data_IF_047514561841
#
_entry.id   IF_047514561841
#
_cell.length_a   1.000
_cell.length_b   1.000
_cell.length_c   1.000
_cell.angle_alpha   90.00
_cell.angle_beta   90.00
_cell.angle_gamma   90.00
#
_symmetry.space_group_name_H-M   'P 1'
#
loop_
_entity.id
_entity.type
_entity.pdbx_description
1 polymer ?
#
# COMPACT_ATOMS: atom_id res chain seq x y z
N UNK A 1 -18.93 -10.80 -25.16
CA UNK A 1 -17.52 -9.78 -24.02
C UNK A 1 -16.98 -10.50 -25.25
N UNK A 2 -16.18 -9.17 -25.21
CA UNK A 2 -15.18 -9.36 -26.65
C UNK A 2 -13.47 -9.79 -25.39
N UNK A 3 -12.90 -10.76 -26.54
CA UNK A 3 -11.57 -11.03 -25.78
C UNK A 3 -10.74 -9.72 -24.91
N UNK A 4 -11.12 -9.08 -25.75
CA UNK A 4 -9.87 -7.47 -24.93
C UNK A 4 -10.57 -7.13 -24.00
N UNK A 5 -11.97 -6.97 -23.63
CA UNK A 5 -12.63 -6.76 -22.33
C UNK A 5 -11.68 -7.93 -21.10
N UNK A 6 -11.85 -8.97 -21.51
CA UNK A 6 -11.23 -9.94 -20.72
C UNK A 6 -10.01 -10.06 -20.19
N UNK A 7 -9.27 -9.40 -21.43
CA UNK A 7 -7.69 -9.25 -21.39
C UNK A 7 -7.32 -8.29 -20.52
N UNK A 8 -8.71 -7.21 -20.84
CA UNK A 8 -8.57 -5.67 -19.47
C UNK A 8 -8.47 -5.83 -18.13
N UNK A 9 -9.72 -6.65 -18.14
CA UNK A 9 -9.94 -7.01 -16.91
C UNK A 9 -9.01 -7.90 -16.11
N UNK A 10 -8.14 -8.66 -16.66
CA UNK A 10 -7.09 -9.73 -15.99
C UNK A 10 -5.77 -8.36 -15.79
N UNK A 11 -5.82 -7.56 -16.45
CA UNK A 11 -4.66 -6.29 -16.12
C UNK A 11 -4.36 -5.70 -15.40
N UNK A 12 -5.92 -5.64 -15.02
CA UNK A 12 -5.96 -4.25 -14.18
C UNK A 12 -5.74 -4.81 -12.67
N UNK A 13 -4.84 -3.73 -11.89
CA UNK A 13 -4.33 -3.59 -10.75
C UNK A 13 -5.50 -4.20 -9.77
N UNK A 14 -5.69 -5.16 -9.23
CA UNK A 14 -6.64 -5.32 -8.05
C UNK A 14 -6.08 -5.79 -6.67
N UNK A 15 -6.67 -6.04 -5.98
CA UNK A 15 -6.37 -7.01 -4.55
C UNK A 15 -6.26 -9.00 -5.05
N UNK A 16 -6.65 -9.22 -5.72
CA UNK A 16 -6.37 -10.58 -5.93
C UNK A 16 -5.00 -10.93 -7.00
N UNK A 17 -4.29 -10.16 -7.76
CA UNK A 17 -3.19 -9.80 -7.96
C UNK A 17 -1.89 -10.51 -6.96
N UNK A 18 -0.98 -11.42 -7.09
CA UNK A 18 0.26 -11.14 -6.38
C UNK A 18 0.73 -10.29 -6.21
N UNK A 19 1.99 -9.97 -5.45
CA UNK A 19 3.16 -9.31 -5.71
C UNK A 19 3.94 -8.68 -7.24
N UNK A 20 4.19 -10.45 -7.18
CA UNK A 20 5.11 -10.35 -8.67
C UNK A 20 4.33 -10.09 -9.85
N UNK A 21 3.14 -9.82 -9.95
CA UNK A 21 2.20 -9.82 -11.24
C UNK A 21 1.71 -8.40 -10.68
N UNK A 22 1.73 -7.75 -9.77
CA UNK A 22 1.64 -6.23 -9.39
C UNK A 22 3.00 -5.20 -9.86
N UNK A 23 4.26 -5.93 -9.17
CA UNK A 23 5.17 -5.52 -10.37
C UNK A 23 5.62 -5.62 -11.21
N UNK A 24 5.34 -6.91 -12.14
CA UNK A 24 5.31 -6.34 -13.34
C UNK A 24 4.24 -5.32 -14.40
N UNK A 25 3.49 -5.55 -13.48
CA UNK A 25 2.49 -4.55 -14.12
C UNK A 25 3.00 -2.98 -13.62
N UNK A 26 2.91 -2.83 -12.96
CA UNK A 26 3.65 -1.30 -12.71
C UNK A 26 4.40 -1.14 -13.27
N UNK A 27 5.67 -1.98 -13.60
CA UNK A 27 6.87 -1.81 -14.35
C UNK A 27 6.68 -1.66 -16.13
N UNK A 28 5.51 -2.46 -16.38
CA UNK A 28 4.75 -2.21 -17.46
C UNK A 28 4.21 -0.79 -18.05
N UNK A 29 3.42 -0.27 -16.78
CA UNK A 29 3.05 0.97 -17.24
C UNK A 29 4.00 2.17 -16.71
N UNK A 30 4.69 2.30 -16.00
CA UNK A 30 6.11 3.02 -16.26
C UNK A 30 6.86 3.12 -17.04
N UNK A 31 6.74 1.99 -17.85
CA UNK A 31 7.88 2.15 -19.45
C UNK A 31 7.04 2.56 -20.29
N UNK A 32 5.03 2.27 -20.50
CA UNK A 32 4.65 3.03 -21.47
C UNK A 32 4.79 4.57 -20.89
N UNK A 33 4.72 5.18 -20.07
CA UNK A 33 4.55 6.37 -19.20
C UNK A 33 5.65 6.71 -19.79
N UNK A 34 7.08 6.33 -19.66
CA UNK A 34 7.77 6.73 -20.04
C UNK A 34 8.02 7.03 -21.58
N UNK A 35 8.10 6.35 -22.38
CA UNK A 35 7.82 6.36 -23.99
C UNK A 35 6.86 7.12 -24.48
N UNK A 36 5.77 7.39 -23.71
CA UNK A 36 4.45 8.66 -24.15
C UNK A 36 5.52 10.07 -24.05
N UNK A 37 6.61 10.43 -23.18
CA UNK A 37 7.11 11.09 -22.62
C UNK A 37 8.51 11.41 -23.70
N UNK A 38 9.09 10.74 -24.84
CA UNK A 38 9.86 10.57 -25.54
C UNK A 38 11.11 9.95 -24.93
N UNK A 39 11.20 9.55 -23.32
CA UNK A 39 12.48 9.39 -22.69
C UNK A 39 13.09 7.91 -22.90
N UNK A 40 14.45 7.98 -23.30
CA UNK A 40 14.94 6.52 -23.14
C UNK A 40 15.30 6.63 -21.80
N UNK A 41 15.45 4.68 -21.15
CA UNK A 41 15.88 4.61 -19.85
C UNK A 41 16.83 5.38 -19.34
N UNK A 42 17.83 5.71 -20.24
CA UNK A 42 19.07 6.25 -19.11
C UNK A 42 18.51 7.99 -19.04
N UNK A 43 17.84 8.21 -19.75
CA UNK A 43 17.08 10.04 -19.54
C UNK A 43 16.62 9.74 -18.53
N UNK A 44 15.58 8.84 -18.12
CA UNK A 44 14.95 8.68 -17.04
C UNK A 44 15.63 8.42 -15.71
N UNK A 45 16.84 7.93 -15.86
CA UNK A 45 17.68 7.24 -14.85
C UNK A 45 17.98 8.65 -14.90
N UNK A 46 18.86 9.34 -15.70
CA UNK A 46 19.26 10.95 -15.13
C UNK A 46 18.26 11.55 -14.33
N UNK A 47 17.17 12.17 -14.95
CA UNK A 47 16.27 12.70 -14.16
C UNK A 47 15.74 12.51 -13.49
N UNK A 48 16.10 11.31 -12.66
CA UNK A 48 15.80 10.56 -11.14
C UNK A 48 16.61 10.21 -10.36
N UNK A 49 17.72 10.80 -10.70
CA UNK A 49 18.98 10.54 -9.90
C UNK A 49 19.48 9.14 -9.55
N UNK A 50 19.51 8.01 -10.88
CA UNK A 50 18.96 6.43 -10.34
C UNK A 50 20.09 6.05 -11.04
N UNK A 51 20.36 5.12 -11.24
CA UNK A 51 21.32 3.86 -12.15
C UNK A 51 20.43 3.49 -13.43
N UNK A 52 20.94 3.65 -14.46
CA UNK A 52 20.18 2.65 -15.65
C UNK A 52 19.39 1.44 -14.62
N UNK A 53 20.15 0.19 -14.82
CA UNK A 53 20.17 -1.08 -13.97
C UNK A 53 18.86 -0.70 -13.34
N UNK A 54 18.96 0.25 -12.48
CA UNK A 54 17.50 0.24 -11.37
C UNK A 54 16.02 0.88 -12.06
N UNK A 55 16.58 1.53 -13.02
CA UNK A 55 15.19 1.97 -13.90
C UNK A 55 14.72 0.76 -14.70
N UNK A 56 15.73 -0.12 -15.54
CA UNK A 56 15.61 -1.79 -15.95
C UNK A 56 15.24 -2.71 -15.26
N UNK A 57 15.80 -2.92 -13.98
CA UNK A 57 14.59 -3.35 -13.07
C UNK A 57 12.97 -3.37 -12.56
N UNK A 58 13.25 -2.22 -12.44
CA UNK A 58 11.85 -1.55 -12.00
C UNK A 58 10.74 -1.82 -12.91
N UNK A 59 10.97 -1.22 -14.32
CA UNK A 59 10.24 -1.57 -15.50
C UNK A 59 10.13 -3.12 -15.62
N UNK A 60 11.10 -3.93 -15.60
CA UNK A 60 11.20 -5.40 -15.81
C UNK A 60 10.01 -6.39 -14.27
N UNK A 61 10.33 -5.55 -13.61
CA UNK A 61 9.12 -5.72 -12.24
C UNK A 61 9.89 -7.01 -11.47
N UNK A 62 11.57 -6.85 -12.10
CA UNK A 62 12.39 -8.35 -11.26
C UNK A 62 12.69 -8.40 -9.52
N UNK A 63 13.07 -6.55 -9.57
CA UNK A 63 13.31 -6.35 -8.06
C UNK A 63 12.09 -5.33 -7.59
N UNK A 64 11.84 -4.97 -6.36
CA UNK A 64 11.47 -4.20 -5.62
C UNK A 64 12.07 -3.10 -5.79
N UNK A 65 11.94 -1.85 -6.10
CA UNK A 65 13.00 -0.60 -6.16
C UNK A 65 12.44 0.05 -4.70
N UNK A 66 13.53 0.99 -4.00
CA UNK A 66 13.10 1.38 -2.82
C UNK A 66 12.31 2.91 -3.00
N UNK A 67 11.20 2.39 -2.06
CA UNK A 67 10.05 3.94 -1.96
C UNK A 67 10.49 5.11 -2.49
N UNK A 68 11.29 5.53 -1.96
CA UNK A 68 12.38 6.86 -2.54
C UNK A 68 13.01 6.76 -4.02
N UNK A 69 13.40 5.84 -4.66
CA UNK A 69 13.58 5.79 -6.32
C UNK A 69 12.25 5.78 -6.98
N UNK A 70 11.29 4.81 -6.44
CA UNK A 70 9.88 4.49 -7.35
C UNK A 70 9.24 5.94 -6.73
N UNK A 71 9.83 6.56 -6.07
CA UNK A 71 9.16 8.25 -5.77
C UNK A 71 9.46 9.44 -6.84
N UNK A 72 11.02 9.36 -6.83
CA UNK A 72 11.57 10.12 -7.96
C UNK A 72 11.50 9.66 -9.43
N UNK A 73 11.31 8.63 -9.66
CA UNK A 73 10.48 7.93 -10.79
C UNK A 73 9.33 8.86 -11.10
N UNK A 74 8.38 8.37 -10.85
CA UNK A 74 7.44 9.08 -10.18
C UNK A 74 6.86 10.82 -10.42
N UNK A 75 7.91 11.30 -9.79
CA UNK A 75 8.19 12.86 -10.20
C UNK A 75 8.83 12.96 -11.65
N UNK A 76 9.46 12.31 -12.06
CA UNK A 76 9.95 12.74 -13.11
C UNK A 76 8.97 12.41 -14.47
N UNK A 77 7.69 11.34 -14.14
CA UNK A 77 7.01 11.17 -15.12
C UNK A 77 5.51 12.13 -14.49
N UNK A 78 5.96 12.57 -13.51
CA UNK A 78 4.41 13.87 -13.68
C UNK A 78 3.11 13.27 -13.22
N UNK A 79 3.12 12.01 -12.73
CA UNK A 79 2.47 10.98 -11.83
C UNK A 79 2.41 11.05 -10.25
N UNK A 80 3.49 11.80 -9.45
CA UNK A 80 3.29 11.89 -8.63
C UNK A 80 2.39 12.69 -7.48
N UNK A 81 1.53 13.35 -8.08
CA UNK A 81 0.27 13.62 -7.64
C UNK A 81 -0.59 12.80 -7.15
N UNK A 82 -0.71 11.55 -8.21
CA UNK A 82 -1.83 10.83 -8.31
C UNK A 82 -1.41 9.78 -6.88
N UNK A 83 -0.71 9.73 -5.91
CA UNK A 83 -0.44 9.12 -4.81
C UNK A 83 -1.63 9.70 -4.37
N UNK A 84 -2.28 10.93 -4.29
CA UNK A 84 -3.38 11.64 -3.30
C UNK A 84 -4.72 10.48 -3.43
N UNK A 85 -4.92 10.07 -4.33
CA UNK A 85 -5.60 8.85 -4.43
C UNK A 85 -5.34 7.67 -4.09
N UNK A 86 -3.72 7.35 -3.73
CA UNK A 86 -3.75 5.96 -3.38
C UNK A 86 -3.84 5.94 -2.21
N UNK A 87 -3.23 7.25 -1.38
CA UNK A 87 -3.38 7.84 -0.12
C UNK A 87 -3.79 9.21 0.19
N UNK A 88 -5.24 9.03 0.50
CA UNK A 88 -5.77 9.84 0.49
C UNK A 88 -5.66 10.27 2.37
N UNK A 89 -5.37 12.07 2.20
CA UNK A 89 -5.14 12.24 3.41
C UNK A 89 -6.76 12.26 4.63
N UNK A 90 -6.00 11.42 5.76
CA UNK A 90 -7.56 10.95 6.81
C UNK A 90 -7.71 12.33 7.62
N UNK A 91 -9.11 12.56 7.31
CA UNK A 91 -10.06 13.85 7.69
C UNK A 91 -11.00 12.97 8.83
N UNK A 92 -10.43 13.14 9.80
CA UNK A 92 -10.64 12.68 11.24
C UNK A 92 -12.61 13.08 11.53
N UNK A 93 -13.47 12.30 11.64
CA UNK A 93 -14.59 12.61 12.32
C UNK A 93 -14.96 13.57 12.70
N UNK A 94 -16.17 14.87 13.06
CA UNK A 94 -15.86 15.58 13.96
C UNK A 94 -15.83 15.10 15.12
N UNK A 95 -16.53 14.31 15.54
CA UNK A 95 -15.81 13.40 16.80
C UNK A 95 -15.33 13.09 17.22
N UNK A 96 -14.25 12.64 16.51
CA UNK A 96 -12.67 12.32 16.69
C UNK A 96 -12.40 13.37 17.26
N UNK A 97 -12.09 14.70 16.56
CA UNK A 97 -11.84 15.76 16.65
C UNK A 97 -12.38 16.29 18.02
N UNK A 98 -13.18 16.15 18.36
CA UNK A 98 -13.66 16.55 19.36
C UNK A 98 -12.89 16.11 20.86
N UNK A 99 -12.57 14.62 20.38
CA UNK A 99 -12.26 13.71 21.40
C UNK A 99 -10.80 14.08 21.81
N UNK A 100 -10.21 14.27 20.36
CA UNK A 100 -8.91 14.13 20.67
C UNK A 100 -8.17 15.45 20.88
N UNK A 101 -9.04 16.84 20.96
CA UNK A 101 -9.01 18.24 21.12
C UNK A 101 -7.63 18.41 20.22
N UNK A 102 -7.79 18.25 18.72
CA UNK A 102 -6.96 18.25 17.58
C UNK A 102 -5.68 17.61 17.94
N UNK A 103 -5.49 16.75 18.56
CA UNK A 103 -4.24 15.86 18.73
C UNK A 103 -4.72 14.87 17.63
N UNK A 104 -3.37 14.27 16.89
CA UNK A 104 -3.95 13.23 15.72
C UNK A 104 -3.42 11.79 16.72
N UNK A 105 -4.28 10.96 16.25
CA UNK A 105 -4.41 9.38 17.12
C UNK A 105 -2.94 8.94 16.16
N UNK A 106 -1.76 8.36 17.48
CA UNK A 106 -0.77 8.20 17.29
C UNK A 106 -0.63 6.54 17.43
N UNK A 107 -1.51 6.24 18.08
CA UNK A 107 -1.59 4.65 18.29
C UNK A 107 -2.70 3.89 18.16
N UNK A 108 -3.04 3.00 17.09
CA UNK A 108 -4.03 2.25 17.52
C UNK A 108 -4.24 1.62 18.71
N UNK A 109 -5.81 1.88 18.71
CA UNK A 109 -6.19 0.79 20.28
C UNK A 109 -6.69 -0.15 19.58
N UNK A 110 -6.54 -1.43 19.82
CA UNK A 110 -6.59 -2.73 20.05
C UNK A 110 -8.47 -2.93 20.53
N UNK A 111 -9.29 -3.52 19.61
CA UNK A 111 -10.73 -3.32 19.99
C UNK A 111 -10.23 -4.52 21.42
N UNK A 112 -11.08 -3.94 22.57
CA UNK A 112 -11.24 -5.59 23.30
C UNK A 112 -11.90 -6.15 22.73
N UNK A 113 -11.43 -7.30 22.91
CA UNK A 113 -12.16 -8.55 22.19
C UNK A 113 -13.00 -8.77 23.45
N UNK A 114 -14.55 -8.02 23.11
CA UNK A 114 -15.86 -8.48 24.10
C UNK A 114 -16.04 -10.50 24.05
N UNK A 115 -15.02 -10.89 24.04
CA UNK A 115 -15.15 -12.33 24.70
C UNK A 115 -15.26 -12.00 25.78
N UNK A 116 -16.04 -11.92 26.31
CA UNK A 116 -16.29 -12.59 28.14
C UNK A 116 -16.02 -13.32 27.62
N UNK A 117 -14.56 -13.76 27.65
CA UNK A 117 -14.06 -14.81 28.70
C UNK A 117 -15.24 -14.46 30.23
N UNK A 118 -16.48 -15.19 30.20
CA UNK A 118 -16.53 -15.56 31.60
C UNK A 118 -15.28 -16.01 32.45
N UNK A 119 -14.85 -15.24 32.99
CA UNK A 119 -13.75 -15.65 34.12
C UNK A 119 -14.31 -17.02 35.03
N UNK A 120 -14.51 -17.64 34.64
CA UNK A 120 -14.96 -19.11 35.61
C UNK A 120 -13.66 -18.65 36.55
N UNK A 121 -14.41 -17.82 37.79
CA UNK A 121 -13.59 -18.08 38.78
C UNK A 121 -13.73 -19.52 39.46
N UNK A 122 -12.92 -19.70 39.75
CA UNK A 122 -12.64 -21.16 40.35
C UNK A 122 -14.17 -20.76 41.52
N UNK A 123 -15.15 -22.16 41.42
CA UNK A 123 -16.30 -21.86 42.16
C UNK A 123 -15.99 -21.03 43.57
N UNK A 124 -16.40 -20.70 44.20
CA UNK A 124 -16.20 -20.09 45.68
C UNK A 124 -15.33 -21.16 46.39
N UNK A 125 -14.22 -20.56 46.76
CA UNK A 125 -13.66 -21.58 47.49
C UNK A 125 -14.63 -22.39 48.81
N UNK A 126 -14.49 -23.50 48.18
CA UNK A 126 -15.12 -24.76 49.51
C UNK A 126 -14.55 -25.07 50.62
N UNK A 127 -13.97 -24.02 51.44
CA UNK A 127 -13.64 -24.27 52.69
C UNK A 127 -14.08 -24.90 53.50
N UNK A 128 -13.49 -25.81 53.96
CA UNK A 128 -13.97 -27.04 54.70
C UNK A 128 -14.73 -28.11 54.31
N UNK A 129 -14.46 -28.89 52.91
CA UNK A 129 -14.73 -29.80 52.75
C UNK A 129 -13.33 -30.90 53.01
N UNK A 130 -13.02 -30.72 54.48
CA UNK A 130 -11.73 -31.92 55.20
C UNK A 130 -12.51 -32.66 55.82
N UNK A 131 -13.53 -32.83 55.70
CA UNK A 131 -14.48 -33.73 56.52
C UNK A 131 -14.97 -34.68 55.37
#
# INVERSE_FOLDING_TARGET
MSITAILDALTKINAQLADEQLLEEIGQRLAALRLEMNLSQSDLAFRAGLGVRTIQRLENGTVAAQLPGFLRVCRVLGILARLELLLPESVPSPMTQLKLHGKQRQRAVRPRSTTNKVKEYPLPWSWGKGT
#
